data_IF_365657751384
#
_entry.id   IF_365657751384
#
_cell.length_a   1.000
_cell.length_b   1.000
_cell.length_c   1.000
_cell.angle_alpha   90.00
_cell.angle_beta   90.00
_cell.angle_gamma   90.00
#
_symmetry.space_group_name_H-M   'P 1'
#
loop_
_entity.id
_entity.type
_entity.pdbx_description
1 polymer ?
#
# COMPACT_ATOMS: atom_id res chain seq x y z
N UNK A 1 5.11 21.46 29.01
CA UNK A 1 4.16 22.23 28.76
C UNK A 1 3.99 22.26 27.11
N UNK A 2 4.96 22.81 26.56
CA UNK A 2 5.19 22.51 24.55
C UNK A 2 5.27 20.98 24.17
N UNK A 3 5.77 20.04 24.83
CA UNK A 3 5.69 19.09 23.82
C UNK A 3 4.28 18.40 24.31
N UNK A 4 3.67 18.57 25.39
CA UNK A 4 2.27 18.13 25.68
C UNK A 4 1.24 18.50 24.32
N UNK A 5 1.33 19.55 24.72
CA UNK A 5 0.52 20.68 23.27
C UNK A 5 0.88 20.49 21.87
N UNK A 6 1.87 20.00 21.57
CA UNK A 6 2.29 19.26 20.30
C UNK A 6 1.71 17.73 20.34
N UNK A 7 2.03 16.82 20.94
CA UNK A 7 1.30 15.44 21.18
C UNK A 7 -0.03 15.83 20.89
N UNK A 8 -0.67 16.22 22.09
CA UNK A 8 -2.33 16.89 21.59
C UNK A 8 -2.64 17.25 20.61
N UNK A 9 -2.28 18.30 20.21
CA UNK A 9 -2.40 18.40 18.43
C UNK A 9 -1.67 17.55 17.34
N UNK A 10 -1.07 16.86 17.43
CA UNK A 10 -0.85 15.19 16.56
C UNK A 10 -2.24 14.72 17.28
N UNK A 11 -2.26 14.28 17.83
CA UNK A 11 -3.83 13.52 18.27
C UNK A 11 -4.90 13.97 17.64
N UNK A 12 -4.91 15.80 17.31
CA UNK A 12 -6.41 15.90 17.06
C UNK A 12 -6.01 16.06 15.35
N UNK A 13 -4.84 16.22 15.11
CA UNK A 13 -4.82 15.86 13.58
C UNK A 13 -4.40 14.64 12.88
N UNK A 14 -4.73 13.70 13.35
CA UNK A 14 -3.90 12.33 13.23
C UNK A 14 -5.17 12.19 11.48
N UNK A 15 -4.24 12.19 10.54
CA UNK A 15 -5.02 11.46 9.14
C UNK A 15 -5.80 10.12 9.65
N UNK A 16 -7.27 10.33 9.48
CA UNK A 16 -7.72 9.53 9.26
C UNK A 16 -7.60 8.28 8.79
N UNK A 17 -6.39 8.82 7.55
CA UNK A 17 -5.86 7.40 6.52
C UNK A 17 -4.57 6.54 7.15
N UNK A 18 -4.16 7.57 8.00
CA UNK A 18 -3.31 7.19 8.82
C UNK A 18 -3.46 5.83 9.40
N UNK A 19 -4.32 6.08 10.44
CA UNK A 19 -5.43 5.25 11.10
C UNK A 19 -5.31 3.69 10.32
N UNK A 20 -5.94 4.02 9.08
CA UNK A 20 -6.22 2.75 8.20
C UNK A 20 -4.75 2.14 7.63
N UNK A 21 -3.94 3.47 7.43
CA UNK A 21 -2.94 2.14 6.91
C UNK A 21 -2.18 1.52 8.26
N UNK A 22 -2.40 1.66 9.50
CA UNK A 22 -1.57 1.25 10.53
C UNK A 22 -2.37 0.04 10.94
N UNK A 23 -4.18 -0.07 10.85
CA UNK A 23 -4.47 -1.22 10.93
C UNK A 23 -4.18 -2.79 10.31
N UNK A 24 -3.92 -1.70 8.55
CA UNK A 24 -3.77 -2.56 7.64
C UNK A 24 -2.07 -3.35 7.96
N UNK A 25 -1.50 -2.42 8.67
CA UNK A 25 -0.18 -3.05 8.38
C UNK A 25 0.01 -4.38 9.88
N UNK A 26 -0.89 -4.25 10.92
CA UNK A 26 -1.30 -5.02 11.43
C UNK A 26 -1.54 -6.03 11.04
N UNK A 27 -2.67 -6.44 10.40
CA UNK A 27 -3.37 -7.18 9.52
C UNK A 27 -2.40 -7.85 8.42
N UNK A 28 -1.81 -7.33 7.98
CA UNK A 28 -0.66 -8.40 6.98
C UNK A 28 0.08 -8.95 7.84
N UNK A 29 0.72 -8.39 8.94
CA UNK A 29 1.44 -8.70 9.87
C UNK A 29 0.61 -10.11 10.43
N UNK A 30 -0.61 -10.12 11.02
CA UNK A 30 -1.32 -11.08 10.92
C UNK A 30 -1.28 -12.43 9.94
N UNK A 31 -1.43 -11.92 8.72
CA UNK A 31 -1.67 -13.28 7.02
C UNK A 31 -0.61 -13.17 7.45
N UNK A 32 1.03 -13.48 7.71
CA UNK A 32 1.71 -13.80 7.62
C UNK A 32 2.81 -13.57 6.46
N UNK A 33 2.40 -12.43 6.23
CA UNK A 33 3.47 -11.53 4.52
C UNK A 33 4.45 -11.17 5.26
N UNK A 34 5.44 -11.28 4.40
CA UNK A 34 7.27 -11.02 4.79
C UNK A 34 7.17 -10.01 4.37
N UNK A 35 8.30 -9.16 5.48
CA UNK A 35 8.92 -7.52 4.93
C UNK A 35 8.85 -7.12 3.89
N UNK A 36 9.10 -7.92 2.86
CA UNK A 36 9.40 -7.54 1.46
C UNK A 36 7.66 -7.22 0.95
N UNK A 37 7.36 -8.00 1.32
CA UNK A 37 5.35 -7.71 0.56
C UNK A 37 4.94 -7.22 1.66
N UNK A 38 5.10 -6.44 2.56
CA UNK A 38 4.65 -5.93 3.50
C UNK A 38 4.92 -4.25 2.69
N UNK A 39 6.12 -3.65 2.54
CA UNK A 39 6.40 -2.54 2.02
C UNK A 39 5.73 -2.41 0.55
N UNK A 40 5.59 -3.65 -0.52
CA UNK A 40 5.26 -3.95 -1.16
C UNK A 40 3.73 -3.10 -1.15
N UNK A 41 2.69 -4.09 -0.06
CA UNK A 41 1.39 -3.70 0.63
C UNK A 41 1.41 -2.16 0.43
N UNK A 42 1.78 -1.31 1.24
CA UNK A 42 2.10 -0.29 1.70
C UNK A 42 2.27 0.62 0.65
N UNK A 43 3.21 0.25 -0.48
CA UNK A 43 3.26 1.32 -1.74
C UNK A 43 2.13 1.55 -2.18
N UNK A 44 0.99 0.03 -2.50
CA UNK A 44 -0.15 0.45 -2.93
C UNK A 44 -1.32 1.46 -1.91
N UNK A 45 -0.90 0.66 -0.53
CA UNK A 45 -2.19 1.27 0.22
C UNK A 45 -1.83 3.54 0.09
N UNK A 46 -0.84 3.81 0.06
CA UNK A 46 -0.11 5.21 -0.06
C UNK A 46 -1.01 5.75 -1.72
N UNK A 47 -1.23 4.88 -2.35
CA UNK A 47 -1.60 5.03 -3.84
C UNK A 47 -3.08 5.57 -4.26
N UNK A 48 -3.97 4.20 -3.90
CA UNK A 48 -4.71 3.57 -3.79
C UNK A 48 -5.11 3.56 -2.12
N UNK A 49 -5.71 4.22 -1.43
CA UNK A 49 -5.66 4.41 0.42
C UNK A 49 -7.76 3.46 -0.06
N UNK A 50 -8.42 3.31 -0.98
CA UNK A 50 -9.84 2.87 -1.05
C UNK A 50 -9.47 1.29 -0.71
N UNK A 51 -7.46 0.85 -1.44
CA UNK A 51 -8.10 -0.89 -1.37
C UNK A 51 -7.25 -1.00 0.57
N UNK A 52 -7.15 -0.07 0.99
CA UNK A 52 -7.00 -0.04 2.80
C UNK A 52 -8.96 -0.25 3.21
N UNK A 53 -9.83 0.66 2.48
CA UNK A 53 -10.66 0.28 3.37
C UNK A 53 -11.69 -1.19 2.99
N UNK A 54 -11.73 -1.36 1.31
CA UNK A 54 -11.51 -2.93 1.03
C UNK A 54 -11.40 -3.71 1.46
N UNK A 55 -10.06 -3.50 1.99
CA UNK A 55 -9.17 -5.15 2.49
C UNK A 55 -9.84 -4.79 4.28
N UNK A 56 -9.88 -3.58 4.79
CA UNK A 56 -10.75 -3.63 6.41
C UNK A 56 -12.11 -3.88 6.54
N UNK A 57 -12.93 -4.19 5.27
CA UNK A 57 -14.57 -4.21 5.01
C UNK A 57 -14.31 -5.96 4.67
N UNK A 58 -13.42 -6.57 4.08
CA UNK A 58 -13.68 -7.82 4.23
C UNK A 58 -13.53 -8.79 4.90
N UNK A 59 -14.34 -10.34 4.94
CA UNK A 59 -13.81 -10.78 5.25
C UNK A 59 -12.49 -11.52 6.29
N UNK A 60 -12.24 -11.85 7.25
CA UNK A 60 -10.98 -12.57 7.69
C UNK A 60 -10.36 -13.93 6.73
N UNK A 61 -11.33 -14.63 5.94
CA UNK A 61 -10.68 -15.82 5.06
C UNK A 61 -10.55 -15.17 3.59
N UNK A 62 -11.24 -14.13 3.38
CA UNK A 62 -10.35 -13.25 1.90
C UNK A 62 -9.72 -12.35 2.10
N UNK A 63 -9.04 -11.72 3.16
CA UNK A 63 -8.32 -10.70 3.13
C UNK A 63 -6.97 -11.11 2.62
N UNK A 64 -6.32 -12.55 2.75
CA UNK A 64 -5.42 -12.80 2.30
C UNK A 64 -4.97 -13.13 0.56
N UNK A 65 -6.27 -13.08 0.34
CA UNK A 65 -5.95 -13.43 -1.58
C UNK A 65 -6.19 -12.01 -1.58
N UNK A 66 -7.56 -11.00 -1.40
CA UNK A 66 -7.05 -9.63 -1.48
C UNK A 66 -6.02 -9.41 -1.71
N UNK A 67 -5.37 -9.12 -0.91
CA UNK A 67 -3.47 -8.88 -0.48
C UNK A 67 -2.62 -9.56 -1.92
N UNK A 68 -2.56 -10.65 -2.19
CA UNK A 68 -2.13 -11.28 -3.23
C UNK A 68 -2.21 -10.86 -4.34
N UNK A 69 -3.87 -10.68 -4.74
CA UNK A 69 -4.21 -10.42 -6.40
C UNK A 69 -3.54 -9.26 -5.93
N UNK A 70 -3.72 -8.16 -5.20
CA UNK A 70 -3.42 -6.50 -5.48
C UNK A 70 -1.71 -6.55 -5.85
N UNK A 71 -1.65 -7.25 -5.47
CA UNK A 71 0.16 -7.32 -5.29
C UNK A 71 0.58 -7.45 -6.72
N UNK A 72 0.22 -8.98 -7.23
CA UNK A 72 0.05 -9.56 -8.58
C UNK A 72 -0.42 -8.25 -9.84
N UNK A 73 -1.28 -8.01 -9.61
CA UNK A 73 -1.75 -6.66 -10.12
C UNK A 73 -0.55 -4.98 -10.30
N UNK A 74 -0.26 -4.89 -9.14
CA UNK A 74 0.43 -4.01 -9.23
C UNK A 74 1.76 -4.30 -9.66
N UNK A 75 1.93 -5.31 -9.71
CA UNK A 75 3.58 -6.08 -10.57
C UNK A 75 3.09 -6.24 -12.20
N UNK A 76 2.21 -6.22 -12.46
CA UNK A 76 1.34 -6.55 -13.51
C UNK A 76 2.05 -4.69 -14.28
N UNK A 77 1.20 -3.89 -13.75
CA UNK A 77 0.90 -2.67 -13.93
C UNK A 77 2.51 -1.63 -13.98
N UNK A 78 3.39 -2.25 -13.10
CA UNK A 78 5.00 -2.19 -13.22
C UNK A 78 5.59 -2.49 -14.62
N UNK A 79 5.32 -3.95 -14.73
CA UNK A 79 5.86 -4.35 -16.22
C UNK A 79 5.16 -3.64 -17.89
N UNK A 80 3.82 -3.49 -17.46
CA UNK A 80 2.94 -2.39 -18.50
C UNK A 80 3.75 -1.24 -19.01
N UNK A 81 4.03 -0.57 -17.53
CA UNK A 81 4.34 0.94 -17.72
C UNK A 81 6.06 1.08 -17.74
N UNK A 82 6.80 -0.51 -17.35
CA UNK A 82 8.41 -0.50 -18.07
C UNK A 82 8.50 -0.75 -19.72
N UNK A 83 7.66 -1.37 -20.36
CA UNK A 83 7.85 -1.95 -21.36
C UNK A 83 7.54 -0.71 -22.38
N UNK A 84 7.89 0.61 -22.44
CA UNK A 84 7.59 1.62 -23.12
C UNK A 84 9.06 2.39 -23.12
N UNK A 85 9.94 2.03 -22.14
CA UNK A 85 11.43 2.71 -22.61
C UNK A 85 12.45 1.94 -23.23
N UNK A 86 12.21 1.16 -24.31
CA UNK A 86 12.86 0.10 -25.07
C UNK A 86 12.73 -0.25 -27.12
N UNK A 87 11.79 1.21 -27.53
CA UNK A 87 11.71 1.51 -28.83
C UNK A 87 12.19 3.08 -28.95
N UNK A 88 13.81 2.95 -29.26
CA UNK A 88 14.40 3.95 -29.94
C UNK A 88 15.63 4.21 -29.97
N UNK A 89 16.45 3.26 -30.43
CA UNK A 89 17.35 3.39 -30.59
C UNK A 89 17.46 1.90 -32.25
N UNK A 90 16.78 2.99 -33.55
CA UNK A 90 16.73 2.04 -34.55
C UNK A 90 17.11 2.81 -35.70
N UNK A 91 18.06 3.42 -36.87
CA UNK A 91 18.46 4.19 -37.89
C UNK A 91 18.48 5.81 -37.13
N UNK A 92 19.68 6.37 -37.38
CA UNK A 92 19.84 6.43 -38.82
C UNK A 92 21.71 6.19 -39.76
N UNK A 93 21.68 5.72 -40.22
CA UNK A 93 22.94 5.17 -41.20
C UNK A 93 23.34 6.87 -41.93
#
# INVERSE_FOLDING_TARGET
MEREAAIQEKMLNEDPQQKLREKATVELRRLGFTGSEQVKAASVFVKMPEQISMLLTLDKTLRREFILNMLSDEERRKRAEGGTRKMSVTEVS
#
